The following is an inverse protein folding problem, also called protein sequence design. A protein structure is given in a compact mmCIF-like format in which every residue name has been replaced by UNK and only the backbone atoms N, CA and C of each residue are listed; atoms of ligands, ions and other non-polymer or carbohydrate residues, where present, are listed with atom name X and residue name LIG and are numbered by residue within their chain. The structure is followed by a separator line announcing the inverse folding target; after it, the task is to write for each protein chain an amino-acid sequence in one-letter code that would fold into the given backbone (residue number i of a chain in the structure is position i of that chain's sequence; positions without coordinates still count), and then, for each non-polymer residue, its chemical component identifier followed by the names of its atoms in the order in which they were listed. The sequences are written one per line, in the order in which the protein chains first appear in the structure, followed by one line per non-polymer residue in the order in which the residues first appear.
data_IF_224112741137
#
_entry.id   IF_224112741137
#
_cell.length_a   1.000
_cell.length_b   1.000
_cell.length_c   1.000
_cell.angle_alpha   90.00
_cell.angle_beta   90.00
_cell.angle_gamma   90.00
#
_symmetry.space_group_name_H-M   'P 1'
#
loop_
_entity.id
_entity.type
_entity.pdbx_description
1 polymer ?
#
# COMPACT_ATOMS: atom_id res chain seq x y z
N UNK A 1 -0.76 -19.30 -13.63
CA UNK A 1 0.49 -19.21 -13.17
C UNK A 1 0.96 -17.96 -13.49
N UNK A 2 1.72 -17.08 -12.67
CA UNK A 2 1.86 -16.17 -12.40
C UNK A 2 2.61 -15.77 -13.20
N UNK A 3 2.58 -15.00 -14.61
CA UNK A 3 3.47 -14.46 -15.69
C UNK A 3 3.35 -12.64 -15.80
N UNK A 4 4.34 -11.88 -15.60
CA UNK A 4 4.04 -10.27 -15.64
C UNK A 4 5.77 -9.72 -15.91
N UNK A 5 5.24 -8.10 -16.27
CA UNK A 5 6.64 -7.64 -16.17
C UNK A 5 6.99 -7.68 -14.82
N UNK A 6 6.52 -7.05 -13.54
CA UNK A 6 6.66 -7.14 -12.38
C UNK A 6 5.90 -8.27 -11.47
N UNK A 7 6.52 -8.91 -10.78
CA UNK A 7 5.47 -9.69 -9.32
C UNK A 7 6.08 -8.80 -8.28
N UNK A 8 5.01 -8.65 -7.06
CA UNK A 8 5.40 -8.34 -5.71
C UNK A 8 4.58 -9.13 -4.70
N UNK A 9 5.39 -9.07 -4.20
CA UNK A 9 5.30 -10.36 -3.02
C UNK A 9 4.80 -9.50 -1.69
N UNK A 10 3.43 -9.86 -1.03
CA UNK A 10 2.72 -9.09 -0.78
C UNK A 10 1.61 -7.72 -0.89
N UNK A 11 0.42 -8.08 -0.63
CA UNK A 11 -0.29 -6.90 -0.34
C UNK A 11 -0.72 -5.94 0.46
N UNK A 12 0.62 -5.65 1.00
CA UNK A 12 0.08 -4.35 2.31
C UNK A 12 0.13 -3.26 1.48
N UNK A 13 0.22 -2.42 2.24
CA UNK A 13 -0.18 -0.83 1.40
C UNK A 13 1.27 -0.40 0.52
N UNK A 14 2.56 -0.89 0.59
CA UNK A 14 3.73 -0.57 -0.19
C UNK A 14 4.02 -1.60 -1.42
N UNK A 15 2.96 -2.62 -1.27
CA UNK A 15 3.10 -3.38 -2.50
C UNK A 15 1.98 -2.98 -3.61
N UNK A 16 0.51 -2.68 -2.65
CA UNK A 16 -0.05 -2.84 -3.21
C UNK A 16 -0.31 -0.70 -3.88
N UNK A 17 0.00 0.02 -3.42
CA UNK A 17 0.88 1.33 -3.80
C UNK A 17 1.76 1.60 -5.19
N UNK A 18 2.81 0.83 -4.44
CA UNK A 18 3.66 0.28 -6.09
C UNK A 18 2.78 -0.26 -7.51
N UNK A 19 2.32 -1.29 -6.70
CA UNK A 19 1.51 -2.38 -7.84
C UNK A 19 0.53 -1.29 -9.11
N UNK A 20 -0.07 0.23 -7.76
CA UNK A 20 -1.16 1.15 -8.49
C UNK A 20 -0.18 1.99 -9.14
N UNK A 21 0.72 2.35 -9.07
CA UNK A 21 1.37 3.11 -9.86
C UNK A 21 2.06 2.68 -11.09
N UNK A 22 2.61 1.06 -11.02
CA UNK A 22 2.99 0.56 -11.91
C UNK A 22 1.84 0.40 -13.14
N UNK A 23 1.12 -0.29 -12.50
CA UNK A 23 -0.40 -0.26 -13.65
C UNK A 23 -0.98 0.82 -14.76
N UNK A 24 -0.88 1.92 -13.39
CA UNK A 24 -1.17 3.50 -14.41
C UNK A 24 0.30 3.87 -15.33
N UNK A 25 1.20 3.36 -15.22
CA UNK A 25 2.52 3.73 -16.46
C UNK A 25 2.46 2.21 -17.12
N UNK A 26 1.43 1.65 -17.28
CA UNK A 26 0.93 0.54 -18.51
C UNK A 26 1.86 -0.79 -18.26
N UNK A 27 2.52 -1.00 -16.96
CA UNK A 27 2.92 -2.14 -16.66
C UNK A 27 2.47 -3.20 -16.37
N UNK A 28 2.45 -4.28 -16.47
CA UNK A 28 1.86 -5.57 -15.87
C UNK A 28 2.01 -6.03 -14.63
N UNK A 29 1.45 -6.47 -13.38
CA UNK A 29 1.84 -6.62 -12.22
C UNK A 29 0.60 -7.53 -11.90
N UNK A 30 1.52 -8.54 -11.29
CA UNK A 30 0.81 -10.07 -10.20
C UNK A 30 1.48 -9.55 -8.95
N UNK A 31 0.41 -9.61 -8.38
CA UNK A 31 0.62 -8.95 -6.47
C UNK A 31 0.34 -10.76 -5.80
N UNK A 32 1.45 -11.24 -5.32
CA UNK A 32 0.99 -12.64 -4.41
C UNK A 32 0.81 -12.30 -3.23
N UNK A 33 -0.05 -12.65 -2.20
CA UNK A 33 -0.36 -12.37 -1.34
C UNK A 33 -0.99 -13.70 -0.66
N UNK A 34 -0.07 -14.16 0.47
CA UNK A 34 -0.35 -15.50 1.44
C UNK A 34 -2.00 -15.45 2.07
N UNK A 35 -2.34 -14.57 2.48
CA UNK A 35 -3.66 -14.39 3.40
C UNK A 35 -4.88 -14.66 2.24
N UNK A 36 -5.74 -14.85 2.27
CA UNK A 36 -7.08 -15.04 1.70
C UNK A 36 -7.72 -13.97 1.03
N UNK A 37 -7.32 -12.68 2.52
CA UNK A 37 -8.33 -11.09 1.83
C UNK A 37 -7.17 -10.36 2.29
N UNK A 38 -7.32 -9.11 2.38
CA UNK A 38 -6.85 -8.24 3.05
C UNK A 38 -6.80 -8.17 4.11
N UNK A 39 -5.92 -8.21 5.44
CA UNK A 39 -5.96 -8.07 6.52
C UNK A 39 -6.32 -6.56 7.28
N UNK A 40 -7.49 -6.71 8.49
CA UNK A 40 -7.51 -5.53 8.61
C UNK A 40 -7.08 -5.25 10.25
N UNK A 41 -5.68 -5.62 10.40
CA UNK A 41 -5.14 -5.32 11.72
C UNK A 41 -4.85 -3.77 11.81
N UNK A 42 -5.04 -3.50 12.97
CA UNK A 42 -4.56 -2.82 13.57
C UNK A 42 -3.17 -2.44 13.64
N UNK A 43 -2.62 -2.12 12.64
CA UNK A 43 -1.20 -2.01 12.72
C UNK A 43 -0.86 -0.79 12.30
N UNK A 44 -1.33 0.18 11.84
CA UNK A 44 -0.94 1.88 11.95
C UNK A 44 -2.01 2.27 11.64
N UNK A 45 -2.66 3.69 11.96
CA UNK A 45 -3.67 4.54 11.71
C UNK A 45 -3.76 6.25 11.18
N UNK A 46 -2.11 6.08 10.98
CA UNK A 46 -1.73 8.13 10.89
C UNK A 46 -0.79 7.81 9.38
N UNK A 47 -1.95 8.62 8.45
CA UNK A 47 -0.90 9.24 7.50
C UNK A 47 -1.27 10.61 7.80
N UNK A 48 0.69 11.00 6.93
CA UNK A 48 1.39 11.74 7.13
C UNK A 48 1.15 13.34 5.77
N UNK A 49 1.34 13.96 5.87
CA UNK A 49 1.02 15.12 4.81
C UNK A 49 1.59 14.41 3.38
N UNK A 50 2.91 14.40 3.81
CA UNK A 50 3.78 13.45 2.36
C UNK A 50 3.32 12.54 1.69
N UNK A 51 3.00 11.69 2.78
CA UNK A 51 1.54 9.99 2.06
C UNK A 51 0.55 10.58 1.51
N UNK A 52 -0.41 12.05 1.70
CA UNK A 52 -1.63 12.42 1.36
C UNK A 52 -1.32 12.65 0.48
N UNK A 53 -0.05 13.90 -0.14
CA UNK A 53 0.09 14.55 -1.23
C UNK A 53 0.45 13.50 -2.08
N UNK A 54 1.42 12.17 -1.98
CA UNK A 54 1.45 11.01 -2.86
C UNK A 54 0.52 9.99 -3.57
N UNK A 55 -0.63 9.96 -2.52
CA UNK A 55 -1.58 9.60 -3.20
C UNK A 55 -2.77 10.79 -3.52
N UNK A 56 -2.55 11.56 -3.92
CA UNK A 56 -3.17 12.82 -4.19
C UNK A 56 -3.84 12.33 -5.73
N UNK A 57 -2.58 12.51 -6.83
CA UNK A 57 -2.95 12.58 -8.52
C UNK A 57 -3.73 11.51 -8.44
N UNK A 58 -3.84 10.44 -7.67
CA UNK A 58 -4.93 9.18 -7.61
C UNK A 58 -5.92 9.37 -7.31
N UNK A 59 -6.45 10.37 -6.47
CA UNK A 59 -7.72 10.86 -5.87
C UNK A 59 -7.89 9.70 -4.41
N UNK A 60 -7.19 8.87 -4.54
CA UNK A 60 -7.04 8.15 -3.04
C UNK A 60 -6.61 9.00 -1.88
N UNK A 61 -6.09 9.79 -2.15
CA UNK A 61 -6.08 10.86 -0.37
C UNK A 61 -7.10 11.55 -0.27
N UNK A 62 -8.36 12.30 -1.21
CA UNK A 62 -9.17 12.18 -0.78
C UNK A 62 -10.28 11.29 -0.44
N UNK A 63 -10.64 10.07 -0.90
CA UNK A 63 -11.08 8.95 -0.93
C UNK A 63 -10.93 8.67 0.84
N UNK A 64 -9.31 8.92 1.36
CA UNK A 64 -9.08 8.19 2.57
C UNK A 64 -9.35 9.57 3.90
N UNK A 65 -9.64 10.91 3.62
CA UNK A 65 -9.37 11.91 4.07
C UNK A 65 -11.60 11.75 4.85
N UNK A 66 -12.11 11.22 3.43
CA UNK A 66 -13.47 10.95 3.62
C UNK A 66 -13.93 9.97 4.67
N UNK A 67 -13.00 9.20 4.70
CA UNK A 67 -12.97 7.89 5.71
C UNK A 67 -12.16 8.01 7.09
N UNK A 68 -11.24 9.32 7.33
CA UNK A 68 -10.46 9.24 8.38
C UNK A 68 -11.06 10.54 9.36
N UNK A 69 -10.63 10.55 10.23
CA UNK A 69 -10.40 11.39 10.80
C UNK A 69 -9.36 12.85 11.07
N UNK A 70 -9.42 14.34 10.34
CA UNK A 70 -8.36 15.60 10.05
C UNK A 70 -8.12 15.48 11.56
N UNK A 71 -6.85 16.13 11.62
CA UNK A 71 -5.70 15.97 12.82
C UNK A 71 -4.99 17.04 12.56
N UNK A 72 -5.64 18.57 12.75
CA UNK A 72 -4.42 19.93 11.96
C UNK A 72 -3.44 20.11 13.30
N UNK A 73 -3.96 19.58 14.88
CA UNK A 73 -2.90 19.91 16.12
C UNK A 73 -2.81 18.55 16.55
N UNK A 74 -1.75 18.49 16.94
CA UNK A 74 -1.18 17.10 18.19
C UNK A 74 0.14 18.31 19.42
N UNK A 75 -0.38 17.02 19.89
CA UNK A 75 0.87 17.16 21.05
C UNK A 75 1.62 16.42 21.96
N UNK A 76 2.80 16.64 22.37
CA UNK A 76 3.39 15.81 23.50
C UNK A 76 4.02 16.41 24.73
N UNK A 77 3.24 15.41 25.56
CA UNK A 77 2.76 15.31 27.10
C UNK A 77 3.84 14.78 27.98
N UNK A 78 4.78 15.66 28.54
CA UNK A 78 5.92 14.92 29.45
C UNK A 78 4.76 15.18 31.21
N UNK A 79 4.01 13.68 31.11
CA UNK A 79 3.35 13.62 32.43
C UNK A 79 4.12 13.87 34.00
N UNK A 80 5.73 13.87 34.45
CA UNK A 80 6.03 14.01 35.36
C UNK A 80 6.04 15.37 35.33
N UNK A 81 6.64 16.47 34.44
CA UNK A 81 7.06 18.14 34.30
C UNK A 81 5.86 18.33 34.36
N UNK A 82 4.60 18.35 33.81
CA UNK A 82 3.08 19.05 33.06
C UNK A 82 4.01 19.57 31.87
N UNK A 83 5.33 19.78 31.35
CA UNK A 83 5.53 20.37 30.39
C UNK A 83 5.13 19.85 28.50
N UNK A 84 4.47 20.52 27.93
CA UNK A 84 3.45 20.22 26.73
C UNK A 84 4.08 20.95 25.61
N UNK A 85 4.34 20.30 24.44
CA UNK A 85 4.90 20.89 22.91
C UNK A 85 3.55 21.05 22.36
N UNK A 86 3.18 21.63 21.51
CA UNK A 86 1.74 21.64 20.47
C UNK A 86 2.78 21.97 18.97
N UNK A 87 1.89 21.07 18.77
CA UNK A 87 2.23 21.34 16.95
C UNK A 87 1.11 21.65 16.20
N UNK A 88 0.86 22.62 15.71
CA UNK A 88 0.16 23.09 14.28
C UNK A 88 0.67 22.56 13.32
N UNK A 89 0.05 22.00 12.15
CA UNK A 89 0.15 21.48 11.04
C UNK A 89 -0.26 22.49 10.03
N UNK A 90 -0.94 23.10 10.80
CA UNK A 90 -1.65 24.81 9.55
C UNK A 90 -0.54 25.23 9.39
N UNK A 91 1.17 25.10 9.90
CA UNK A 91 1.84 26.02 8.82
C UNK A 91 2.40 25.28 7.74
N UNK A 92 2.18 24.43 7.54
CA UNK A 92 2.47 23.53 6.29
C UNK A 92 1.20 23.87 4.90
N UNK A 93 0.52 25.34 5.33
CA UNK A 93 -0.65 25.40 4.44
C UNK A 93 0.19 25.85 2.78
N UNK A 94 1.54 26.35 3.18
CA UNK A 94 2.25 26.72 1.65
C UNK A 94 2.79 25.65 0.83
N UNK A 95 3.03 24.70 1.68
CA UNK A 95 3.52 23.24 1.02
C UNK A 95 3.05 22.02 0.86
N UNK A 96 1.91 21.96 1.40
CA UNK A 96 0.72 20.48 1.17
C UNK A 96 -0.68 21.00 0.95
N UNK A 97 -1.50 20.23 0.26
CA UNK A 97 -2.63 20.73 0.28
C UNK A 97 -3.00 19.70 1.61
N UNK A 98 -2.83 18.90 2.58
CA UNK A 98 -2.88 18.23 3.35
C UNK A 98 -2.08 18.78 4.86
N UNK A 99 -2.37 19.65 5.47
CA UNK A 99 -1.61 20.27 6.54
C UNK A 99 -2.42 19.90 7.72
N UNK A 100 -1.83 18.82 7.67
CA UNK A 100 -2.88 17.84 9.07
C UNK A 100 -2.44 16.35 8.87
N UNK A 101 -2.56 15.65 10.28
CA UNK A 101 -2.48 14.19 10.49
C UNK A 101 -3.52 13.85 10.01
N UNK A 102 -3.72 12.31 9.19
CA UNK A 102 -4.98 11.77 8.81
C UNK A 102 -5.14 10.53 10.23
N UNK A 103 -6.05 10.50 11.10
CA UNK A 103 -6.18 9.06 11.71
C UNK A 103 -7.16 8.46 10.70
N UNK A 104 -6.84 7.04 10.07
CA UNK A 104 -7.63 6.28 9.34
C UNK A 104 -6.74 5.37 9.07
N UNK A 105 -7.26 3.76 9.58
CA UNK A 105 -6.41 3.26 10.03
C UNK A 105 -5.81 2.43 8.18
N UNK A 106 -4.61 1.76 8.37
CA UNK A 106 -3.90 1.49 7.34
C UNK A 106 -4.87 0.87 6.22
N UNK A 107 -5.67 -0.31 6.98
CA UNK A 107 -6.36 -1.30 6.48
C UNK A 107 -7.14 -0.50 4.74
N UNK A 108 -7.84 0.60 5.21
CA UNK A 108 -8.54 1.35 4.43
C UNK A 108 -7.87 1.83 3.16
N UNK A 109 -6.63 1.90 3.34
CA UNK A 109 -6.14 1.87 2.03
C UNK A 109 -5.52 0.67 1.41
N UNK A 110 -5.24 -0.01 1.97
CA UNK A 110 -5.31 -1.32 1.01
C UNK A 110 -6.39 -2.54 0.30
N UNK A 111 -7.80 -1.70 1.08
CA UNK A 111 -9.08 -1.80 0.78
C UNK A 111 -8.94 -1.14 -0.29
N UNK A 112 -8.96 0.05 -0.53
CA UNK A 112 -9.15 0.97 -1.60
C UNK A 112 -8.25 0.54 -2.62
N UNK A 113 -7.35 0.13 -2.57
CA UNK A 113 -6.15 -0.26 -3.55
C UNK A 113 -6.28 -1.57 -4.58
N UNK A 114 -6.39 -2.45 -3.52
CA UNK A 114 -6.94 -3.57 -4.07
C UNK A 114 -8.40 -3.74 -4.61
N UNK A 115 -9.56 -2.88 -4.28
CA UNK A 115 -10.08 -3.30 -5.11
C UNK A 115 -10.46 -2.28 -6.12
N UNK A 116 -9.72 -1.45 -6.51
CA UNK A 116 -9.11 -0.38 -7.74
C UNK A 116 -8.59 -1.62 -8.99
N UNK A 117 -7.60 -2.23 -8.29
CA UNK A 117 -6.29 -3.41 -9.44
C UNK A 117 -7.07 -4.45 -9.19
N UNK A 118 -7.92 -5.08 -8.67
CA UNK A 118 -8.98 -5.77 -9.24
C UNK A 118 -9.98 -5.44 -10.47
N UNK A 119 -9.91 -4.45 -10.97
CA UNK A 119 -10.91 -4.46 -11.74
C UNK A 119 -9.64 -3.73 -12.71
N UNK A 120 -8.80 -3.75 -12.33
CA UNK A 120 -7.63 -3.17 -13.95
C UNK A 120 -6.81 -4.33 -14.81
N UNK A 121 -7.44 -4.15 -15.67
CA UNK A 121 -6.76 -5.41 -16.67
C UNK A 121 -5.31 -5.44 -16.73
N UNK A 122 -4.62 -4.80 -15.77
CA UNK A 122 -2.92 -5.21 -16.01
C UNK A 122 -2.10 -5.15 -14.59
N UNK A 123 -3.34 -5.75 -13.85
CA UNK A 123 -3.15 -6.40 -12.66
C UNK A 123 -3.69 -7.85 -12.16
N UNK A 124 -3.03 -8.76 -11.70
CA UNK A 124 -3.81 -10.00 -11.18
C UNK A 124 -3.50 -9.73 -9.68
N UNK A 125 -4.28 -10.32 -8.84
CA UNK A 125 -4.34 -10.17 -7.10
C UNK A 125 -4.16 -11.98 -7.11
N UNK A 126 -3.17 -12.18 -6.34
CA UNK A 126 -3.02 -13.78 -5.97
C UNK A 126 -3.09 -14.36 -4.64
N UNK A 127 -4.83 -13.74 -3.98
CA UNK A 127 -4.55 -14.47 -2.56
C UNK A 127 -4.67 -15.75 -2.35
N UNK A 128 -4.02 -15.97 -0.83
CA UNK A 128 -3.59 -16.80 -0.98
C UNK A 128 -2.39 -17.97 -1.47
N UNK A 129 -1.59 -17.16 -1.77
CA UNK A 129 -1.37 -17.62 -2.61
C UNK A 129 0.73 -17.03 -1.82
N UNK A 130 1.07 -18.21 -1.26
CA UNK A 130 2.35 -17.99 -0.50
C UNK A 130 3.56 -18.14 -1.32
N UNK A 131 4.26 -17.31 -1.34
CA UNK A 131 5.72 -17.06 -1.90
C UNK A 131 6.69 -17.68 -1.24
N UNK A 132 7.82 -18.46 -2.26
CA UNK A 132 8.45 -19.59 -1.18
C UNK A 132 10.24 -19.09 -1.70
N UNK A 133 10.52 -18.81 -2.91
CA UNK A 133 11.82 -18.19 -3.38
C UNK A 133 11.52 -17.73 -4.96
N UNK A 134 12.69 -17.26 -5.16
CA UNK A 134 12.93 -16.85 -6.72
C UNK A 134 14.20 -17.05 -7.06
N UNK A 135 14.37 -17.40 -8.48
CA UNK A 135 15.78 -17.44 -9.01
C UNK A 135 15.94 -16.51 -10.07
N UNK A 136 16.95 -15.99 -10.75
CA UNK A 136 17.51 -15.26 -11.82
C UNK A 136 18.28 -16.00 -12.75
N UNK A 137 17.29 -16.62 -13.68
CA UNK A 137 18.55 -17.34 -14.79
C UNK A 137 17.88 -16.48 -16.36
N UNK A 138 18.51 -16.31 -17.68
CA UNK A 138 18.35 -15.75 -18.46
C UNK A 138 17.65 -14.58 -18.51
N UNK A 139 18.10 -13.60 -17.84
CA UNK A 139 17.19 -12.88 -17.69
C UNK A 139 16.13 -12.18 -17.27
N UNK A 140 15.61 -13.33 -16.51
CA UNK A 140 14.10 -13.64 -16.02
C UNK A 140 14.27 -13.69 -14.51
N UNK A 141 13.30 -13.97 -13.41
CA UNK A 141 13.07 -13.76 -12.54
C UNK A 141 12.09 -15.10 -12.31
N UNK A 142 12.21 -16.23 -12.14
CA UNK A 142 11.30 -17.31 -11.67
C UNK A 142 10.63 -18.00 -10.40
N UNK A 143 9.70 -17.76 -10.18
CA UNK A 143 9.44 -17.39 -9.03
C UNK A 143 8.56 -18.82 -8.43
N UNK A 144 9.10 -19.66 -7.33
CA UNK A 144 8.43 -20.64 -6.87
C UNK A 144 7.43 -20.02 -5.54
N UNK A 145 5.99 -20.49 -5.54
CA UNK A 145 4.99 -20.05 -4.73
C UNK A 145 3.43 -21.50 -4.29
N UNK A 146 2.87 -21.47 -3.42
CA UNK A 146 1.77 -22.43 -3.13
C UNK A 146 0.95 -21.42 -3.55
N UNK A 147 -0.42 -22.14 -3.86
CA UNK A 147 -1.47 -21.67 -3.93
C UNK A 147 -2.32 -22.81 -3.34
N UNK A 148 -3.69 -23.19 -3.18
CA UNK A 148 -4.91 -23.67 -2.91
C UNK A 148 -4.53 -25.46 -3.65
N UNK A 149 -3.89 -25.09 -4.86
CA UNK A 149 -3.50 -26.97 -5.23
C UNK A 149 -2.31 -27.03 -5.23
N UNK A 150 -1.08 -26.26 -4.41
CA UNK A 150 -0.17 -27.21 -4.32
C UNK A 150 1.03 -25.97 -4.81
N UNK A 151 1.87 -26.66 -5.31
CA UNK A 151 3.39 -25.82 -5.94
C UNK A 151 3.05 -25.57 -7.20
N UNK A 152 3.95 -24.20 -7.71
CA UNK A 152 3.66 -23.34 -8.54
C UNK A 152 4.60 -22.98 -8.83
N UNK A 153 4.79 -22.99 -10.15
CA UNK A 153 5.81 -21.84 -10.73
C UNK A 153 5.66 -20.22 -11.36
N UNK A 154 6.10 -19.51 -12.29
CA UNK A 154 6.16 -18.67 -12.58
C UNK A 154 6.77 -17.77 -13.03
N UNK A 155 7.19 -16.76 -14.14
CA UNK A 155 8.14 -15.99 -13.89
C UNK A 155 7.60 -14.36 -14.13
N UNK A 156 8.60 -13.13 -13.88
CA UNK A 156 8.41 -12.22 -14.38
C UNK A 156 10.07 -11.19 -14.96
N UNK A 157 10.03 -10.54 -15.31
CA UNK A 157 11.24 -9.52 -15.20
C UNK A 157 11.96 -8.98 -13.90
N UNK A 158 10.95 -8.72 -13.56
CA UNK A 158 11.12 -7.98 -12.10
C UNK A 158 10.83 -8.78 -10.53
N UNK A 159 11.24 -8.72 -9.20
CA UNK A 159 10.22 -9.27 -8.11
C UNK A 159 11.10 -7.83 -7.30
#
# INVERSE_FOLDING_TARGET
MVESTVAIVGAGPSGLTLAWWLVNQGVTVSVLEREATIPRDIRASTFHPATLDLLDDSGLASELVQRGTVVPQWQYLIHETGERAVFDMTCLEDVTAYPFRLQCEQFQLTELLAARLAEHTLCTLYFSTSFQDAITEDERVHLRYHDADGAKQGACDWL
#
